data_IF_204451490633
#
_entry.id   IF_204451490633
#
_cell.length_a   1.000
_cell.length_b   1.000
_cell.length_c   1.000
_cell.angle_alpha   90.00
_cell.angle_beta   90.00
_cell.angle_gamma   90.00
#
_symmetry.space_group_name_H-M   'P 1'
#
loop_
_entity.id
_entity.type
_entity.pdbx_description
1 polymer ?
#
# COMPACT_ATOMS: atom_id res chain seq x y z
N UNK A 1 -0.56 -4.24 9.63
CA UNK A 1 0.18 -4.03 8.29
C UNK A 1 1.20 -5.55 7.80
N UNK A 2 1.03 -5.64 6.43
CA UNK A 2 1.60 -7.00 6.32
C UNK A 2 2.96 -6.60 5.27
N UNK A 3 4.09 -7.39 5.80
CA UNK A 3 5.24 -6.71 5.04
C UNK A 3 5.42 -8.05 4.13
N UNK A 4 6.32 -8.19 3.58
CA UNK A 4 6.21 -9.43 2.40
C UNK A 4 7.62 -9.85 2.23
N UNK A 5 8.21 -10.71 2.19
CA UNK A 5 9.37 -11.20 1.58
C UNK A 5 9.64 -12.56 0.92
N UNK A 6 10.33 -12.64 -0.61
CA UNK A 6 10.24 -13.93 -1.05
C UNK A 6 8.71 -14.66 -0.96
N UNK A 7 7.82 -13.94 -1.20
CA UNK A 7 6.43 -14.75 -1.22
C UNK A 7 5.31 -15.05 -0.16
N UNK A 8 6.17 -14.66 1.28
CA UNK A 8 5.47 -14.83 2.47
C UNK A 8 5.54 -13.76 3.50
N UNK A 9 4.70 -13.48 4.22
CA UNK A 9 4.58 -12.45 5.35
C UNK A 9 5.92 -12.89 5.91
N UNK A 10 6.42 -11.62 6.35
CA UNK A 10 7.66 -11.40 7.02
C UNK A 10 7.77 -10.07 7.67
N UNK A 11 8.23 -9.83 9.16
CA UNK A 11 8.27 -8.36 9.77
C UNK A 11 9.03 -8.33 9.57
N UNK A 12 10.26 -8.16 8.56
CA UNK A 12 11.33 -7.71 8.69
C UNK A 12 11.33 -7.29 6.50
N UNK A 13 10.33 -8.12 6.11
CA UNK A 13 9.85 -7.43 4.24
C UNK A 13 9.40 -6.22 4.57
N UNK A 14 9.97 -5.46 3.05
CA UNK A 14 9.37 -4.24 2.55
C UNK A 14 7.79 -4.35 2.58
N UNK A 15 7.33 -3.43 2.48
CA UNK A 15 5.85 -3.28 2.44
C UNK A 15 6.33 -3.04 0.78
N UNK A 16 5.09 -3.28 -0.28
CA UNK A 16 4.57 -3.36 -1.46
C UNK A 16 3.28 -2.62 -1.63
N UNK A 17 3.47 -1.63 -2.44
CA UNK A 17 2.11 -0.59 -2.76
C UNK A 17 1.91 -0.75 -4.05
N UNK A 18 1.15 -1.23 -5.00
CA UNK A 18 0.57 -0.63 -6.26
C UNK A 18 -0.22 0.37 -6.27
N UNK A 19 -0.17 1.73 -7.19
CA UNK A 19 -0.51 2.81 -7.55
C UNK A 19 -0.82 2.79 -9.10
N UNK A 20 -1.08 1.70 -9.98
CA UNK A 20 -1.19 1.68 -11.39
C UNK A 20 -2.01 2.01 -11.83
N UNK A 21 -3.30 3.03 -11.18
CA UNK A 21 -4.65 3.17 -11.66
C UNK A 21 -4.70 4.59 -11.40
N UNK A 22 -4.11 5.22 -12.50
CA UNK A 22 -3.99 6.60 -12.65
C UNK A 22 -5.21 7.14 -13.88
N UNK A 23 -5.82 6.22 -14.46
CA UNK A 23 -6.76 7.00 -15.15
C UNK A 23 -6.46 6.69 -16.52
N UNK A 24 -5.52 5.78 -17.25
CA UNK A 24 -5.39 5.52 -18.76
C UNK A 24 -6.55 4.91 -19.36
N UNK A 25 -6.76 4.93 -20.53
CA UNK A 25 -7.64 4.58 -21.72
C UNK A 25 -7.98 3.44 -21.79
N UNK A 26 -6.95 2.55 -21.46
CA UNK A 26 -6.89 1.29 -21.29
C UNK A 26 -8.05 0.60 -19.71
N UNK A 27 -8.80 -0.69 -20.34
CA UNK A 27 -9.77 -1.27 -19.22
C UNK A 27 -9.07 -1.54 -18.18
N UNK A 28 -9.70 -1.53 -16.97
CA UNK A 28 -8.35 -2.02 -15.71
C UNK A 28 -8.37 -3.66 -16.09
N UNK A 29 -7.69 -4.36 -15.09
CA UNK A 29 -7.75 -5.65 -15.41
C UNK A 29 -8.52 -5.94 -14.45
N UNK A 30 -10.13 -6.84 -14.61
CA UNK A 30 -11.29 -6.79 -13.99
C UNK A 30 -11.09 -8.10 -12.95
N UNK A 31 -9.67 -8.30 -12.37
CA UNK A 31 -9.47 -9.37 -11.44
C UNK A 31 -9.02 -9.84 -10.32
N UNK A 32 -9.06 -9.88 -9.40
CA UNK A 32 -7.92 -10.23 -8.22
C UNK A 32 -7.98 -11.58 -8.13
N UNK A 33 -7.17 -12.37 -7.50
CA UNK A 33 -7.19 -13.67 -7.11
C UNK A 33 -8.23 -14.08 -5.42
N UNK A 34 -9.00 -14.99 -5.96
CA UNK A 34 -9.87 -15.02 -5.02
C UNK A 34 -9.84 -16.61 -3.80
N UNK A 35 -9.53 -16.88 -2.96
CA UNK A 35 -9.54 -15.89 -2.30
C UNK A 35 -8.39 -14.76 -1.72
N UNK A 36 -8.41 -13.60 -1.22
CA UNK A 36 -7.45 -12.96 -0.99
C UNK A 36 -6.02 -13.59 -0.90
N UNK A 37 -4.60 -13.57 -1.37
CA UNK A 37 -3.58 -13.72 -0.66
C UNK A 37 -3.60 -13.39 0.77
N UNK A 38 -2.97 -14.43 1.86
CA UNK A 38 -2.93 -13.54 2.89
C UNK A 38 -1.89 -12.40 3.23
N UNK A 39 -0.87 -12.12 2.00
CA UNK A 39 0.01 -11.51 1.82
C UNK A 39 -0.63 -9.84 1.28
N UNK A 40 -1.72 -10.03 0.73
CA UNK A 40 -2.40 -8.92 0.30
C UNK A 40 -3.03 -8.08 1.72
N UNK A 41 -2.91 -6.73 1.86
CA UNK A 41 -3.63 -6.24 3.02
C UNK A 41 -4.85 -5.00 2.90
N UNK A 42 -4.46 -4.75 1.59
CA UNK A 42 -5.85 -4.12 1.13
C UNK A 42 -5.35 -3.58 -0.28
N UNK A 43 -6.59 -4.15 -0.89
CA UNK A 43 -6.78 -3.72 -2.27
C UNK A 43 -8.15 -3.35 -2.71
N UNK A 44 -8.34 -1.94 -3.89
CA UNK A 44 -9.43 -1.74 -4.17
C UNK A 44 -9.39 -1.12 -5.42
N UNK A 45 -10.36 -0.93 -6.60
CA UNK A 45 -10.12 -0.69 -7.86
C UNK A 45 -11.05 0.64 -8.36
N UNK A 46 -10.33 1.49 -7.86
CA UNK A 46 -10.65 2.42 -8.28
C UNK A 46 -9.60 3.34 -8.88
N UNK A 47 -10.28 4.52 -9.82
CA UNK A 47 -8.72 6.07 -9.80
C UNK A 47 -8.82 5.93 -8.69
N UNK A 48 -7.07 6.54 -8.79
CA UNK A 48 -6.74 7.62 -7.44
C UNK A 48 -5.40 8.12 -7.58
N UNK A 49 -4.95 8.46 -6.58
CA UNK A 49 -3.70 8.66 -6.30
C UNK A 49 -3.03 8.60 -4.84
N UNK A 50 -1.66 8.29 -4.75
CA UNK A 50 -1.11 7.88 -3.37
C UNK A 50 -0.56 9.65 -2.47
N UNK A 51 -0.15 9.37 -1.50
CA UNK A 51 0.69 10.37 -0.70
C UNK A 51 1.46 9.39 0.66
N UNK A 52 3.21 9.50 0.15
CA UNK A 52 3.89 9.63 1.05
C UNK A 52 4.22 10.50 1.58
N UNK A 53 4.22 10.57 3.09
CA UNK A 53 4.71 11.68 3.71
C UNK A 53 5.63 11.08 5.07
N UNK A 54 6.57 11.12 4.96
CA UNK A 54 7.64 11.08 5.91
C UNK A 54 7.70 12.36 6.93
N UNK A 55 7.55 11.86 7.72
CA UNK A 55 7.48 12.58 9.10
C UNK A 55 8.46 12.58 9.88
N UNK A 56 9.33 11.57 10.09
CA UNK A 56 10.85 11.56 11.08
C UNK A 56 11.09 10.08 10.49
N UNK A 57 12.73 9.70 10.98
CA UNK A 57 13.43 8.60 10.60
C UNK A 57 12.70 7.16 10.99
N UNK A 58 11.62 7.44 11.94
CA UNK A 58 11.07 6.24 12.43
C UNK A 58 9.21 5.96 11.83
N UNK A 59 8.91 6.75 11.53
CA UNK A 59 7.44 7.23 11.25
C UNK A 59 7.29 7.96 9.56
N UNK A 60 6.55 7.44 8.58
CA UNK A 60 6.07 8.10 7.74
C UNK A 60 4.41 7.42 7.01
N UNK A 61 3.55 8.63 6.80
CA UNK A 61 2.10 8.22 6.90
C UNK A 61 1.80 7.77 5.21
N UNK A 62 1.40 7.15 4.68
CA UNK A 62 0.66 6.77 3.35
C UNK A 62 -1.15 6.96 3.89
N UNK A 63 -1.19 7.53 2.63
CA UNK A 63 -2.69 8.09 2.55
C UNK A 63 -2.96 8.02 0.96
N UNK A 64 -4.06 6.52 0.23
CA UNK A 64 -4.55 6.25 -1.06
C UNK A 64 -5.64 7.41 -0.89
N UNK A 65 -6.03 8.17 -1.82
CA UNK A 65 -7.26 8.77 -2.13
C UNK A 65 -7.44 8.49 -3.66
N UNK A 66 -8.59 7.94 -3.76
CA UNK A 66 -9.92 7.37 -4.50
C UNK A 66 -10.43 8.91 -5.35
N UNK A 67 -10.32 9.13 -6.46
CA UNK A 67 -10.83 10.14 -7.26
C UNK A 67 -12.70 9.13 -7.45
N UNK A 68 -13.53 10.06 -6.53
CA UNK A 68 -14.62 9.58 -6.36
C UNK A 68 -15.73 11.04 -7.09
N UNK A 69 -15.96 10.71 -8.29
CA UNK A 69 -16.64 11.72 -9.21
C UNK A 69 -16.43 13.03 -9.22
N UNK A 70 -16.73 13.97 -8.72
CA UNK A 70 -15.75 15.44 -8.26
C UNK A 70 -14.63 15.41 -6.99
N UNK A 71 -15.08 14.64 -6.42
CA UNK A 71 -13.98 15.08 -4.59
C UNK A 71 -13.00 13.68 -4.40
N UNK A 72 -12.19 13.83 -4.29
CA UNK A 72 -10.91 13.07 -3.61
C UNK A 72 -11.31 12.80 -2.17
N UNK A 73 -11.40 11.24 -1.72
CA UNK A 73 -12.04 10.55 -1.07
C UNK A 73 -10.73 9.59 -0.59
N UNK A 74 -10.20 10.02 1.03
CA UNK A 74 -9.34 9.17 1.41
C UNK A 74 -9.90 7.62 1.73
N UNK A 75 -9.81 6.56 1.04
CA UNK A 75 -10.03 5.36 1.06
C UNK A 75 -9.26 4.14 2.15
N UNK A 76 -7.99 4.87 2.15
CA UNK A 76 -6.89 3.79 2.79
C UNK A 76 -5.84 4.94 3.77
N UNK A 77 -5.76 5.11 5.04
CA UNK A 77 -4.58 5.72 5.89
C UNK A 77 -4.04 4.86 6.87
N UNK A 78 -2.32 4.44 6.68
CA UNK A 78 -1.66 3.65 7.29
C UNK A 78 -0.38 4.59 7.56
N UNK A 79 0.11 4.07 8.85
CA UNK A 79 1.52 4.55 9.35
C UNK A 79 2.73 3.13 9.13
N UNK A 80 3.35 3.84 8.66
CA UNK A 80 4.61 3.06 8.07
C UNK A 80 5.46 3.51 9.93
N UNK A 81 5.89 2.42 9.96
CA UNK A 81 7.29 2.46 10.91
C UNK A 81 8.50 1.69 10.23
N UNK A 82 9.73 2.53 10.50
CA UNK A 82 11.08 2.39 10.15
C UNK A 82 11.55 0.63 10.82
N UNK A 83 11.89 -0.03 9.78
CA UNK A 83 12.71 -1.44 10.72
C UNK A 83 14.46 -0.90 11.13
N UNK A 84 15.18 0.45 10.75
CA UNK A 84 16.28 0.74 11.04
C UNK A 84 16.29 0.37 12.81
N UNK A 85 16.01 0.46 13.45
CA UNK A 85 16.23 0.81 14.58
C UNK A 85 15.20 -0.82 15.15
N UNK A 86 14.69 -1.69 14.42
CA UNK A 86 14.17 -3.19 15.00
C UNK A 86 15.50 -4.20 15.06
N UNK A 87 15.55 -4.59 16.05
CA UNK A 87 17.57 -4.64 16.38
C UNK A 87 16.95 -6.42 15.81
N UNK A 88 15.79 -7.13 15.90
CA UNK A 88 15.02 -8.56 15.15
C UNK A 88 15.19 -8.11 13.73
N UNK A 89 15.43 -6.66 12.97
CA UNK A 89 15.30 -6.95 11.65
C UNK A 89 16.91 -6.53 11.24
N UNK A 90 17.29 -7.14 10.17
CA UNK A 90 18.33 -6.67 10.11
C UNK A 90 18.46 -6.02 8.71
N UNK A 91 17.87 -4.64 8.52
CA UNK A 91 17.73 -4.02 7.46
C UNK A 91 18.97 -3.85 6.32
#
# INVERSE_FOLDING_TARGET
MTRVYKEKADKCGPVYITIGDGGNCDDFNPYFIDPPPDISYFRERSFGHGTLKVVNASHALWTWIRNDDDKPVISESLWFTSLSSDSACKV
#
